data_IF_446455210723
#
_entry.id   IF_446455210723
#
_cell.length_a   1.000
_cell.length_b   1.000
_cell.length_c   1.000
_cell.angle_alpha   90.00
_cell.angle_beta   90.00
_cell.angle_gamma   90.00
#
_symmetry.space_group_name_H-M   'P 1'
#
loop_
_entity.id
_entity.type
_entity.pdbx_description
1 polymer ?
#
# COMPACT_ATOMS: atom_id res chain seq x y z
N UNK A 1 -9.70 -31.72 60.55
CA UNK A 1 -10.32 -30.77 60.29
C UNK A 1 -9.21 -31.12 59.25
N UNK A 2 -9.91 -31.19 57.72
CA UNK A 2 -9.28 -31.17 56.49
C UNK A 2 -9.80 -30.15 55.84
N UNK A 3 -8.72 -29.19 55.71
CA UNK A 3 -9.24 -28.00 54.71
C UNK A 3 -8.94 -28.59 53.07
N UNK A 4 -10.01 -28.51 52.71
CA UNK A 4 -10.24 -28.70 51.14
C UNK A 4 -9.69 -27.21 50.18
N UNK A 5 -8.77 -27.38 49.53
CA UNK A 5 -8.32 -26.50 48.67
C UNK A 5 -9.03 -26.46 47.42
N UNK A 6 -9.99 -25.34 47.15
CA UNK A 6 -10.86 -25.34 45.48
C UNK A 6 -10.01 -24.00 44.90
N UNK A 7 -8.96 -25.00 43.44
CA UNK A 7 -8.00 -24.78 42.96
C UNK A 7 -8.90 -23.98 42.27
N UNK A 8 -9.11 -22.55 41.83
CA UNK A 8 -10.20 -22.06 40.74
C UNK A 8 -9.25 -21.58 39.25
N UNK A 9 -9.54 -22.47 38.48
CA UNK A 9 -8.86 -22.51 37.11
C UNK A 9 -9.56 -20.99 36.64
N UNK A 10 -8.72 -20.10 36.11
CA UNK A 10 -9.24 -19.18 35.11
C UNK A 10 -8.77 -19.36 34.04
N UNK A 11 -9.73 -19.52 33.18
CA UNK A 11 -9.08 -20.07 31.86
C UNK A 11 -9.35 -18.09 30.99
N UNK A 12 -8.68 -18.11 31.05
CA UNK A 12 -8.64 -16.66 29.88
C UNK A 12 -8.41 -17.09 28.78
N UNK A 13 -9.45 -16.99 28.24
CA UNK A 13 -9.95 -17.05 26.98
C UNK A 13 -9.36 -16.05 25.94
N UNK A 14 -7.96 -16.55 25.42
CA UNK A 14 -7.30 -15.81 24.07
C UNK A 14 -8.20 -15.43 23.02
N UNK A 15 -9.09 -14.46 23.26
CA UNK A 15 -10.28 -13.80 21.67
C UNK A 15 -9.35 -13.83 20.35
N UNK A 16 -8.46 -15.16 19.81
CA UNK A 16 -8.07 -14.81 18.69
C UNK A 16 -8.77 -14.09 17.82
N UNK A 17 -8.64 -12.58 17.19
CA UNK A 17 -8.75 -11.57 16.64
C UNK A 17 -8.77 -12.12 15.23
N UNK A 18 -9.90 -12.29 14.26
CA UNK A 18 -10.26 -12.76 13.17
C UNK A 18 -9.20 -11.59 11.99
N UNK A 19 -8.14 -11.92 12.32
CA UNK A 19 -7.27 -10.97 11.64
C UNK A 19 -7.35 -11.49 9.73
N UNK A 20 -7.89 -10.02 9.20
CA UNK A 20 -8.17 -9.80 7.87
C UNK A 20 -6.66 -10.56 7.24
N UNK A 21 -6.93 -11.65 5.96
CA UNK A 21 -5.77 -11.66 5.20
C UNK A 21 -5.39 -10.68 4.41
N UNK A 22 -3.66 -11.22 4.70
CA UNK A 22 -2.90 -9.44 3.75
C UNK A 22 -2.97 -9.63 2.74
N UNK A 23 -3.40 -8.80 1.43
CA UNK A 23 -3.23 -8.32 0.50
C UNK A 23 -2.28 -7.19 -0.24
N UNK A 24 -1.06 -8.21 0.17
CA UNK A 24 0.39 -7.68 -0.16
C UNK A 24 1.06 -7.15 -1.57
N UNK A 25 0.04 -7.26 -2.45
CA UNK A 25 0.28 -6.97 -3.81
C UNK A 25 -0.73 -6.79 -4.75
N UNK A 26 -0.78 -6.75 -6.10
CA UNK A 26 -1.28 -6.69 -7.09
C UNK A 26 -2.01 -7.75 -7.59
N UNK A 27 -3.94 -7.98 -7.16
CA UNK A 27 -4.40 -9.38 -7.31
C UNK A 27 -4.09 -10.57 -6.11
N UNK A 28 -3.45 -9.68 -4.80
CA UNK A 28 -3.64 -10.46 -3.52
C UNK A 28 -2.57 -10.95 -3.66
N UNK A 29 -2.50 -12.19 -2.71
CA UNK A 29 -1.56 -13.26 -2.50
C UNK A 29 -1.79 -14.54 -3.86
N UNK A 30 -0.04 -14.43 -4.52
CA UNK A 30 -0.11 -15.14 -6.24
C UNK A 30 -0.51 -14.98 -6.70
N UNK A 31 -1.05 -13.88 -6.87
CA UNK A 31 -1.63 -12.87 -8.06
C UNK A 31 -3.03 -13.68 -8.54
N UNK A 32 -3.74 -14.38 -7.84
CA UNK A 32 -5.41 -14.86 -8.13
C UNK A 32 -6.37 -13.99 -8.11
N UNK A 33 -6.23 -12.98 -7.67
CA UNK A 33 -7.50 -12.21 -7.50
C UNK A 33 -8.45 -12.84 -6.49
N UNK A 34 -7.67 -13.85 -5.56
CA UNK A 34 -9.27 -15.00 -5.02
C UNK A 34 -8.78 -14.47 -3.61
N UNK A 35 -9.61 -13.74 -2.87
CA UNK A 35 -10.02 -13.72 -1.51
C UNK A 35 -10.52 -14.88 -0.90
N UNK A 36 -9.90 -15.58 -0.06
CA UNK A 36 -10.17 -16.87 0.46
C UNK A 36 -10.44 -16.70 1.76
N UNK A 37 -11.23 -15.87 2.47
CA UNK A 37 -11.52 -15.51 3.73
C UNK A 37 -12.77 -16.09 4.07
N UNK A 38 -12.92 -16.65 5.05
CA UNK A 38 -14.37 -17.45 5.18
C UNK A 38 -14.95 -16.55 6.08
N UNK A 39 -16.35 -16.13 6.29
CA UNK A 39 -17.18 -15.62 7.50
C UNK A 39 -17.07 -14.09 6.65
N UNK A 40 -17.47 -13.87 5.60
CA UNK A 40 -18.18 -12.90 5.08
C UNK A 40 -19.20 -12.84 4.66
N UNK A 41 -20.04 -11.79 5.01
CA UNK A 41 -21.38 -11.52 5.43
C UNK A 41 -22.02 -11.62 4.49
N UNK A 42 -22.55 -12.63 4.41
CA UNK A 42 -23.63 -12.57 2.66
C UNK A 42 -24.48 -11.70 1.91
N UNK A 43 -24.86 -10.39 2.95
CA UNK A 43 -26.06 -9.76 2.50
C UNK A 43 -25.38 -8.40 3.22
N UNK A 44 -24.42 -7.44 2.51
CA UNK A 44 -23.88 -6.40 3.05
C UNK A 44 -25.13 -5.34 3.06
N UNK A 45 -24.96 -4.62 4.61
CA UNK A 45 -25.84 -3.28 4.66
C UNK A 45 -26.35 -2.57 3.86
N UNK A 46 -27.81 -1.83 3.56
CA UNK A 46 -27.84 -0.99 3.08
C UNK A 46 -26.92 0.73 2.81
N UNK A 47 -26.30 0.65 4.24
CA UNK A 47 -25.33 1.62 4.65
C UNK A 47 -24.18 0.63 5.00
N UNK A 48 -22.60 1.22 4.69
CA UNK A 48 -21.52 0.41 4.85
C UNK A 48 -20.98 1.57 5.75
N UNK A 49 -20.40 1.18 7.22
CA UNK A 49 -19.67 1.70 7.94
C UNK A 49 -18.22 2.33 7.72
N UNK A 50 -18.22 3.45 7.33
CA UNK A 50 -16.57 3.65 7.09
C UNK A 50 -15.77 3.78 8.23
N UNK A 51 -15.21 2.91 8.55
CA UNK A 51 -14.31 3.22 10.08
C UNK A 51 -13.37 4.10 9.41
N UNK A 52 -12.87 4.68 8.95
CA UNK A 52 -11.44 5.89 8.43
C UNK A 52 -11.59 6.54 7.29
N UNK A 53 -10.65 7.43 6.69
CA UNK A 53 -11.12 8.24 5.73
C UNK A 53 -9.87 9.10 6.35
N UNK A 54 -8.78 8.44 5.13
CA UNK A 54 -7.74 9.63 4.55
C UNK A 54 -7.51 10.27 3.63
N UNK A 55 -7.21 11.58 3.45
CA UNK A 55 -7.12 12.22 1.83
C UNK A 55 -6.12 11.80 1.04
N UNK A 56 -5.81 11.13 0.10
CA UNK A 56 -4.63 11.24 -0.53
C UNK A 56 -4.62 12.20 -1.91
N UNK A 57 -3.64 12.22 -2.60
CA UNK A 57 -3.55 13.09 -4.28
C UNK A 57 -3.84 12.24 -5.50
N UNK A 58 -3.38 12.75 -6.29
CA UNK A 58 -3.75 11.52 -7.30
C UNK A 58 -3.08 10.58 -7.66
N UNK A 59 -3.87 9.30 -8.05
CA UNK A 59 -3.22 8.03 -8.09
C UNK A 59 -3.51 6.78 -9.09
N UNK A 60 -3.23 6.55 -9.59
CA UNK A 60 -4.41 4.71 -9.84
C UNK A 60 -3.51 3.59 -9.76
N UNK A 61 -3.16 3.91 -8.37
CA UNK A 61 -2.70 2.69 -7.78
C UNK A 61 -3.49 2.14 -7.12
N UNK A 62 -4.26 0.62 -6.79
CA UNK A 62 -4.47 -0.08 -6.01
C UNK A 62 -3.58 -0.29 -4.59
N UNK A 63 -4.73 -0.04 -3.31
CA UNK A 63 -3.58 -0.33 -2.25
C UNK A 63 -2.99 -1.61 -2.22
N UNK A 64 -2.23 -1.68 -1.59
CA UNK A 64 -1.44 -3.12 -0.89
C UNK A 64 -1.98 -3.19 0.58
N UNK A 65 -2.04 -4.48 1.08
CA UNK A 65 -2.63 -4.38 3.04
C UNK A 65 -1.37 -5.33 3.20
N UNK A 66 -0.73 -5.46 4.29
CA UNK A 66 -0.02 -6.81 5.01
C UNK A 66 0.67 -5.59 6.10
N UNK A 67 0.70 -6.55 7.73
CA UNK A 67 1.10 -6.51 8.46
C UNK A 67 0.72 -5.07 9.17
N UNK A 68 -0.29 -5.21 8.99
CA UNK A 68 -1.27 -4.18 9.93
C UNK A 68 -1.10 -2.50 9.14
N UNK A 69 -0.78 -2.91 8.08
CA UNK A 69 -0.42 -1.56 7.30
C UNK A 69 -1.15 -1.45 5.76
N UNK A 70 -0.96 -0.58 5.48
CA UNK A 70 -1.85 -0.55 4.05
C UNK A 70 -0.85 0.81 3.34
N UNK A 71 -0.42 -0.02 2.01
CA UNK A 71 0.41 1.17 1.28
C UNK A 71 -0.44 1.37 0.14
N UNK A 72 0.13 2.76 0.33
CA UNK A 72 -0.95 3.58 -1.14
C UNK A 72 0.63 4.38 -1.96
N UNK A 73 -0.08 4.47 -3.03
CA UNK A 73 1.15 5.91 -3.63
C UNK A 73 0.20 6.82 -4.41
N UNK A 74 0.63 8.17 -4.30
CA UNK A 74 0.04 9.07 -5.08
C UNK A 74 1.06 10.18 -5.23
N UNK A 75 0.61 11.09 -5.97
CA UNK A 75 1.26 11.96 -6.71
C UNK A 75 1.14 13.79 -6.22
N UNK A 76 1.50 14.57 -5.67
CA UNK A 76 1.36 15.86 -5.00
C UNK A 76 1.61 16.92 -6.24
N UNK A 77 0.92 17.76 -6.88
CA UNK A 77 1.84 18.70 -7.71
C UNK A 77 2.07 19.75 -7.49
N UNK A 78 3.24 20.48 -7.62
CA UNK A 78 3.94 21.44 -7.09
C UNK A 78 3.03 22.84 -7.52
N UNK A 79 2.13 23.52 -6.76
CA UNK A 79 1.66 24.44 -7.43
C UNK A 79 1.74 25.40 -8.10
N UNK A 80 2.93 25.91 -7.85
CA UNK A 80 3.98 26.64 -8.76
C UNK A 80 4.47 26.42 -9.99
N UNK A 81 4.54 25.14 -10.43
CA UNK A 81 4.83 24.40 -11.21
C UNK A 81 3.79 24.94 -12.91
N UNK A 82 4.41 25.43 -14.25
CA UNK A 82 3.59 25.24 -15.24
C UNK A 82 3.84 24.03 -16.07
N UNK A 83 4.89 23.07 -15.25
CA UNK A 83 5.40 21.60 -15.97
C UNK A 83 5.14 20.79 -15.64
N UNK A 84 3.90 20.61 -14.43
CA UNK A 84 3.70 19.14 -13.85
C UNK A 84 4.49 18.76 -13.05
N UNK A 85 5.84 19.67 -12.59
CA UNK A 85 6.52 18.99 -11.40
C UNK A 85 5.42 18.87 -10.36
N UNK A 86 5.90 17.86 -9.36
CA UNK A 86 5.45 17.31 -8.02
C UNK A 86 6.49 16.26 -7.30
N UNK A 87 6.04 15.94 -6.49
CA UNK A 87 6.53 14.74 -5.56
C UNK A 87 5.27 13.59 -5.62
N UNK A 88 6.19 12.16 -6.73
CA UNK A 88 5.24 10.71 -5.78
C UNK A 88 5.91 10.57 -4.58
N UNK A 89 4.99 9.55 -3.85
CA UNK A 89 5.24 9.09 -2.40
C UNK A 89 4.30 7.95 -2.35
N UNK A 90 5.35 7.04 -1.51
CA UNK A 90 4.68 6.02 -0.87
C UNK A 90 4.42 6.33 0.56
N UNK A 91 3.12 6.02 1.04
CA UNK A 91 2.51 6.63 2.24
C UNK A 91 2.03 4.56 2.80
N UNK A 92 2.49 4.64 4.03
CA UNK A 92 1.96 3.70 5.18
C UNK A 92 0.95 4.23 5.82
N UNK A 93 0.14 3.75 5.59
CA UNK A 93 -1.37 4.10 6.78
C UNK A 93 -1.47 2.74 7.95
N UNK A 94 -2.09 3.37 9.18
CA UNK A 94 -1.99 1.98 9.90
C UNK A 94 -3.93 1.71 9.22
N UNK A 95 -3.71 0.09 9.30
CA UNK A 95 -4.71 -0.45 8.44
C UNK A 95 -6.33 0.05 9.70
N UNK A 96 -6.08 -0.55 11.02
CA UNK A 96 -7.43 0.47 11.74
C UNK A 96 -7.76 1.69 12.28
N UNK A 97 -6.80 2.32 11.83
CA UNK A 97 -7.02 4.02 12.18
C UNK A 97 -6.81 5.24 10.96
N UNK A 98 -5.86 4.55 9.90
CA UNK A 98 -5.63 5.30 8.76
C UNK A 98 -4.68 6.22 9.57
N UNK A 99 -4.17 6.35 10.29
CA UNK A 99 -2.88 6.92 10.57
C UNK A 99 -1.80 6.79 9.56
N UNK A 100 -1.27 8.29 8.91
CA UNK A 100 0.29 7.87 8.38
C UNK A 100 1.22 7.82 9.52
N UNK A 101 1.71 6.36 9.11
CA UNK A 101 2.70 5.89 10.30
C UNK A 101 3.95 6.67 9.23
N UNK A 102 4.14 6.37 8.41
CA UNK A 102 5.57 7.16 7.32
C UNK A 102 5.00 7.16 6.12
N UNK A 103 6.29 8.39 5.56
CA UNK A 103 5.93 8.75 3.91
C UNK A 103 7.33 8.94 3.50
N UNK A 104 7.40 8.00 2.15
CA UNK A 104 8.68 7.89 1.54
C UNK A 104 8.48 8.94 0.17
N UNK A 105 9.33 9.68 -0.79
CA UNK A 105 9.27 10.67 -1.48
C UNK A 105 10.02 10.57 -2.62
N UNK A 106 9.92 11.08 -3.77
CA UNK A 106 10.67 11.58 -4.47
C UNK A 106 10.20 12.46 -5.43
N UNK A 107 10.80 13.08 -6.32
CA UNK A 107 10.55 14.18 -6.97
C UNK A 107 10.25 13.77 -8.33
N UNK A 108 9.34 13.77 -9.22
CA UNK A 108 8.99 13.34 -10.73
C UNK A 108 8.30 14.83 -11.37
N UNK A 109 8.55 14.56 -12.84
CA UNK A 109 7.76 15.33 -13.70
C UNK A 109 6.83 14.55 -14.68
N UNK A 110 5.83 15.22 -14.88
CA UNK A 110 4.44 14.41 -15.39
C UNK A 110 4.63 15.00 -17.01
N UNK A 111 5.27 16.16 -17.44
CA UNK A 111 5.33 16.91 -18.37
C UNK A 111 5.54 15.72 -19.75
N UNK A 112 6.21 14.49 -19.54
CA UNK A 112 6.37 13.83 -20.56
C UNK A 112 5.49 12.42 -21.05
N UNK A 113 4.53 12.55 -19.94
CA UNK A 113 3.59 11.78 -19.96
C UNK A 113 2.16 12.06 -20.72
N UNK A 114 1.24 11.40 -21.31
CA UNK A 114 0.09 11.17 -21.34
C UNK A 114 -0.94 12.01 -20.45
N UNK A 115 -0.94 12.92 -19.68
CA UNK A 115 -1.23 13.08 -18.29
C UNK A 115 -3.38 13.56 -18.49
N UNK A 116 -3.38 14.16 -19.95
CA UNK A 116 -5.28 14.13 -19.90
C UNK A 116 -6.19 12.41 -19.26
N UNK A 117 -5.48 11.50 -19.30
CA UNK A 117 -5.71 10.04 -18.91
C UNK A 117 -5.36 9.77 -17.71
N UNK A 118 -4.11 10.24 -16.81
CA UNK A 118 -3.47 9.47 -15.71
C UNK A 118 -3.05 10.51 -15.32
N UNK A 119 -3.08 10.71 -13.77
CA UNK A 119 -2.29 11.70 -13.49
C UNK A 119 -2.07 11.10 -12.39
N UNK A 120 -0.48 10.37 -11.63
CA UNK A 120 0.10 9.93 -10.50
C UNK A 120 0.45 8.01 -10.88
N UNK A 121 0.94 7.40 -9.50
CA UNK A 121 1.58 6.61 -9.80
C UNK A 121 0.41 5.48 -10.37
N UNK A 122 0.69 4.10 -11.04
CA UNK A 122 -0.14 3.37 -11.39
C UNK A 122 -0.11 1.88 -11.07
N UNK A 123 1.38 1.87 -10.69
CA UNK A 123 1.60 0.22 -10.46
C UNK A 123 1.23 0.35 -8.24
N UNK A 124 0.43 -0.95 -8.12
CA UNK A 124 0.19 -1.19 -6.71
C UNK A 124 1.55 -1.42 -6.45
N UNK A 125 1.78 -0.92 -4.98
CA UNK A 125 2.80 -1.49 -4.49
C UNK A 125 3.06 -3.15 -4.12
N UNK A 126 4.32 -3.66 -4.07
CA UNK A 126 3.98 -5.25 -3.16
C UNK A 126 4.85 -5.19 -2.46
N UNK A 127 4.54 -5.82 -1.17
CA UNK A 127 5.08 -6.28 -0.11
C UNK A 127 5.76 -7.63 0.22
N UNK A 128 6.82 -7.70 0.37
CA UNK A 128 7.66 -9.18 0.49
C UNK A 128 8.99 -8.85 1.57
N UNK A 129 8.44 -9.90 2.54
CA UNK A 129 9.10 -10.05 3.83
C UNK A 129 9.22 -8.37 4.45
N UNK A 130 10.34 -7.74 4.81
CA UNK A 130 10.60 -6.62 5.12
C UNK A 130 10.52 -5.26 4.59
N UNK A 131 10.19 -5.86 3.07
CA UNK A 131 10.34 -4.55 2.12
C UNK A 131 9.21 -4.26 1.29
N UNK A 132 8.91 -2.80 1.13
CA UNK A 132 7.61 -2.73 0.18
C UNK A 132 8.10 -2.33 -0.95
N UNK A 133 8.00 -2.33 -2.30
CA UNK A 133 8.65 -2.28 -3.52
C UNK A 133 7.34 -1.06 -4.13
N UNK A 134 7.71 -0.25 -4.62
CA UNK A 134 6.70 0.42 -5.43
C UNK A 134 7.27 1.35 -6.65
N UNK A 135 6.70 1.22 -7.13
CA UNK A 135 7.50 1.79 -9.24
C UNK A 135 6.81 3.21 -9.29
N UNK A 136 7.64 4.14 -9.54
CA UNK A 136 7.13 5.50 -10.11
C UNK A 136 6.61 5.15 -11.74
N UNK A 137 5.96 6.53 -12.10
CA UNK A 137 5.40 6.55 -13.00
C UNK A 137 6.38 6.21 -14.16
N UNK A 138 7.66 7.10 -14.10
CA UNK A 138 8.33 7.40 -14.46
C UNK A 138 9.47 6.98 -14.57
N UNK A 139 9.72 5.28 -13.69
CA UNK A 139 10.44 4.14 -13.91
C UNK A 139 11.17 4.35 -13.03
N UNK A 140 11.36 4.98 -11.64
CA UNK A 140 12.06 5.01 -10.36
C UNK A 140 11.45 3.42 -9.86
N UNK A 141 11.97 2.19 -9.48
CA UNK A 141 11.81 1.28 -8.94
C UNK A 141 12.34 1.58 -7.39
N UNK A 142 11.92 1.44 -6.09
CA UNK A 142 12.39 2.04 -5.10
C UNK A 142 11.48 0.68 -4.16
N UNK A 143 13.28 -0.04 -2.97
CA UNK A 143 12.81 -0.43 -2.21
C UNK A 143 12.68 -0.23 -1.01
N UNK A 144 11.46 -0.06 -0.18
CA UNK A 144 11.53 0.49 1.65
C UNK A 144 11.31 -0.77 2.14
N UNK A 145 11.81 -0.20 4.05
CA UNK A 145 11.46 -0.83 4.82
C UNK A 145 10.12 -0.81 4.97
N UNK A 146 9.43 -1.92 5.66
CA UNK A 146 7.88 -1.40 5.35
C UNK A 146 7.68 -1.05 7.34
N UNK A 147 8.39 -1.05 8.06
CA UNK A 147 8.41 -0.16 9.15
C UNK A 147 8.57 0.75 9.45
N UNK A 148 9.47 1.36 8.62
CA UNK A 148 10.20 2.58 9.27
C UNK A 148 9.80 3.85 7.46
N UNK A 149 9.79 3.06 6.09
CA UNK A 149 9.86 3.80 5.04
C UNK A 149 11.23 4.23 4.67
N UNK A 150 12.10 3.59 5.40
CA UNK A 150 13.70 4.00 5.03
C UNK A 150 13.86 3.28 3.55
N UNK A 151 14.41 3.81 2.71
CA UNK A 151 14.75 3.33 1.44
C UNK A 151 16.27 2.65 1.39
N UNK A 152 16.29 1.18 0.83
CA UNK A 152 17.19 0.53 1.14
C UNK A 152 17.91 0.64 -0.37
N UNK A 153 16.91 0.79 -1.16
CA UNK A 153 17.92 1.03 -2.61
C UNK A 153 17.01 1.44 -3.50
N UNK A 154 17.23 2.23 -4.46
CA UNK A 154 16.55 2.27 -5.67
C UNK A 154 17.13 2.02 -6.95
N UNK A 155 16.49 1.99 -8.23
CA UNK A 155 17.18 2.13 -9.50
C UNK A 155 16.35 3.00 -10.79
N UNK A 156 16.61 3.31 -11.63
CA UNK A 156 15.98 3.62 -12.60
C UNK A 156 15.88 2.99 -13.78
N UNK A 157 14.70 2.47 -14.52
CA UNK A 157 14.63 1.30 -15.04
C UNK A 157 15.39 2.10 -16.19
N UNK A 158 14.98 3.50 -17.00
CA UNK A 158 15.76 3.92 -18.01
C UNK A 158 17.09 4.00 -18.17
N UNK A 159 17.86 4.60 -17.38
CA UNK A 159 19.26 5.31 -16.84
C UNK A 159 19.80 3.68 -16.69
N UNK A 160 19.35 2.93 -15.72
CA UNK A 160 20.12 2.13 -15.63
C UNK A 160 20.45 0.60 -15.92
N UNK A 161 19.13 0.39 -17.26
CA UNK A 161 18.67 -0.55 -17.53
C UNK A 161 18.01 -0.08 -19.14
N UNK A 162 18.14 1.04 -19.47
CA UNK A 162 18.26 1.25 -20.80
C UNK A 162 16.54 1.53 -21.65
N UNK A 163 15.58 1.28 -20.51
CA UNK A 163 14.04 0.85 -20.44
C UNK A 163 13.54 2.33 -20.99
N UNK A 164 12.77 1.84 -22.22
CA UNK A 164 11.71 2.90 -23.25
C UNK A 164 10.76 3.33 -22.16
N UNK A 165 10.62 4.73 -21.93
CA UNK A 165 9.73 4.96 -21.61
C UNK A 165 8.39 5.35 -22.19
N UNK A 166 7.07 4.38 -21.52
CA UNK A 166 5.76 3.95 -21.66
C UNK A 166 5.00 4.97 -22.25
N UNK A 167 4.00 5.38 -22.94
CA UNK A 167 3.30 6.70 -23.32
C UNK A 167 2.34 7.29 -21.88
N UNK A 168 2.24 6.12 -21.43
CA UNK A 168 1.32 6.26 -20.41
C UNK A 168 2.38 6.43 -18.82
N UNK A 169 3.35 6.12 -19.28
CA UNK A 169 4.24 5.49 -17.54
C UNK A 169 3.97 4.09 -17.28
N UNK A 170 5.00 3.53 -16.45
CA UNK A 170 5.49 2.93 -15.95
C UNK A 170 4.03 2.36 -14.93
N UNK A 171 3.42 1.08 -15.07
CA UNK A 171 2.12 0.41 -14.53
C UNK A 171 2.22 -0.95 -14.90
N UNK A 172 3.37 -1.61 -14.71
CA UNK A 172 3.96 -2.94 -14.22
C UNK A 172 3.80 -3.19 -12.55
N UNK A 173 3.23 -3.73 -11.66
CA UNK A 173 3.43 -3.64 -10.48
C UNK A 173 4.29 -4.80 -10.27
N UNK A 174 5.25 -4.55 -9.56
CA UNK A 174 6.38 -5.37 -9.09
C UNK A 174 5.95 -6.78 -8.44
N UNK A 175 6.90 -7.53 -9.00
CA UNK A 175 6.93 -9.68 -8.50
C UNK A 175 8.13 -9.56 -7.63
#
# INVERSE_FOLDING_TARGET
>A
MRRTFVLAIVLVGMGAGLSASDWPQWRGANRLAIWSEIGIVENLPDKLQVTWRVPIDSGYAGPAVSRGRVFVTDWQVNPDSRTMDGTERVLALDENTGEVLWSHTWRTSYRMLMASYAIGPRATPTVDDDLVYAVSALGGLYALDVATGVEHWHVDLRQDYDASMPQYGYSGSPL
#
